data_IF_243670820646
#
_entry.id   IF_243670820646
#
_cell.length_a   1.000
_cell.length_b   1.000
_cell.length_c   1.000
_cell.angle_alpha   90.00
_cell.angle_beta   90.00
_cell.angle_gamma   90.00
#
_symmetry.space_group_name_H-M   'P 1'
#
loop_
_entity.id
_entity.type
_entity.pdbx_description
1 polymer ?
#
# COMPACT_ATOMS: atom_id res chain seq x y z
N UNK A 1 7.67 43.78 8.26
CA UNK A 1 8.05 44.46 7.00
C UNK A 1 7.12 45.97 7.37
N UNK A 2 5.84 45.67 6.99
CA UNK A 2 5.03 46.65 6.62
C UNK A 2 4.53 47.50 8.23
N UNK A 3 5.30 47.25 8.76
CA UNK A 3 5.51 47.91 10.10
C UNK A 3 5.99 48.76 10.67
N UNK A 4 7.57 48.74 9.29
CA UNK A 4 8.65 49.05 9.82
C UNK A 4 8.52 50.13 8.47
N UNK A 5 7.76 50.22 7.35
CA UNK A 5 7.82 51.35 6.17
C UNK A 5 6.47 51.99 6.17
N UNK A 6 6.13 53.13 6.91
CA UNK A 6 5.09 53.61 6.66
C UNK A 6 5.04 53.77 5.37
N UNK A 7 6.23 55.09 4.68
CA UNK A 7 5.74 55.99 3.75
C UNK A 7 6.67 54.80 2.61
N UNK A 8 6.44 53.49 2.47
CA UNK A 8 6.73 53.13 1.46
C UNK A 8 6.16 52.81 0.28
N UNK A 9 6.06 53.05 -1.01
CA UNK A 9 5.55 53.08 -2.13
C UNK A 9 4.72 51.78 -2.43
N UNK A 10 3.50 51.54 -2.03
CA UNK A 10 2.69 50.34 -2.31
C UNK A 10 2.50 49.72 -3.40
N UNK A 11 2.75 48.31 -3.82
CA UNK A 11 3.01 48.02 -5.52
C UNK A 11 2.28 46.92 -5.25
N UNK A 12 0.83 46.78 -5.80
CA UNK A 12 0.36 45.35 -5.84
C UNK A 12 0.76 44.68 -6.98
N UNK A 13 1.76 43.33 -6.73
CA UNK A 13 2.00 42.82 -7.69
C UNK A 13 0.65 41.80 -8.03
N UNK A 14 0.30 41.90 -9.35
CA UNK A 14 -0.48 40.46 -9.88
C UNK A 14 0.32 39.65 -9.83
N UNK A 15 -0.25 38.54 -8.70
CA UNK A 15 0.39 37.06 -9.33
C UNK A 15 -0.01 36.47 -10.35
N UNK A 16 0.68 35.45 -11.20
CA UNK A 16 0.44 34.47 -12.00
C UNK A 16 -0.79 33.38 -11.33
N UNK A 17 -2.21 33.11 -11.39
CA UNK A 17 -3.12 32.26 -11.02
C UNK A 17 -2.27 31.17 -10.36
N UNK A 18 -2.30 30.26 -9.31
CA UNK A 18 -2.08 29.37 -8.75
C UNK A 18 -1.61 28.39 -9.97
N UNK A 19 -0.44 27.74 -9.63
CA UNK A 19 -0.67 26.77 -10.59
C UNK A 19 -1.33 25.28 -10.42
N UNK A 20 -1.94 24.89 -11.63
CA UNK A 20 -3.03 23.74 -11.88
C UNK A 20 -2.89 22.87 -10.61
N UNK A 21 -2.30 22.35 -10.13
CA UNK A 21 -1.55 21.50 -8.97
C UNK A 21 -1.85 22.10 -7.30
N UNK A 22 -2.42 23.44 -7.55
CA UNK A 22 -3.14 23.83 -6.47
C UNK A 22 -4.64 23.87 -6.74
N UNK A 23 -5.24 23.20 -7.62
CA UNK A 23 -6.75 23.23 -7.84
C UNK A 23 -7.71 22.45 -6.85
N UNK A 24 -8.72 22.52 -6.73
CA UNK A 24 -9.80 22.03 -6.04
C UNK A 24 -9.33 20.19 -6.39
N UNK A 25 -9.76 20.35 -7.77
CA UNK A 25 -9.68 18.76 -8.73
C UNK A 25 -8.40 18.61 -9.45
N UNK A 26 -7.51 17.29 -8.81
CA UNK A 26 -6.48 17.59 -9.71
C UNK A 26 -6.04 16.36 -10.85
N UNK A 27 -5.84 16.26 -11.94
CA UNK A 27 -5.17 15.32 -12.54
C UNK A 27 -4.40 14.77 -12.11
N UNK A 28 -4.26 13.75 -10.89
CA UNK A 28 -3.73 12.76 -10.31
C UNK A 28 -3.14 11.66 -11.07
N UNK A 29 -1.74 11.15 -10.80
CA UNK A 29 -1.65 9.49 -11.20
C UNK A 29 -0.46 9.25 -10.36
N UNK A 30 -0.21 7.77 -9.91
CA UNK A 30 1.02 7.48 -9.36
C UNK A 30 1.94 6.40 -9.98
N UNK A 31 3.08 6.14 -9.68
CA UNK A 31 4.18 5.67 -10.17
C UNK A 31 5.13 4.80 -8.70
N UNK A 32 5.03 3.52 -8.98
CA UNK A 32 5.60 2.90 -7.95
C UNK A 32 6.71 1.96 -8.25
N UNK A 33 8.21 2.62 -8.26
CA UNK A 33 8.99 2.27 -8.95
C UNK A 33 9.67 1.27 -7.72
N UNK A 34 9.90 0.12 -8.20
CA UNK A 34 10.11 -1.33 -7.31
C UNK A 34 11.79 -1.42 -7.05
N UNK A 35 12.47 -0.07 -7.59
CA UNK A 35 14.05 -0.11 -7.28
C UNK A 35 14.77 -1.33 -7.65
N UNK A 36 15.39 -2.08 -7.25
CA UNK A 36 16.90 -3.16 -7.81
C UNK A 36 16.03 -4.34 -7.13
N UNK A 37 15.64 -4.91 -8.24
CA UNK A 37 14.88 -6.45 -7.76
C UNK A 37 15.89 -7.77 -8.10
N UNK A 38 15.49 -8.47 -6.96
CA UNK A 38 16.44 -10.20 -7.08
C UNK A 38 15.24 -11.01 -7.12
N UNK A 39 15.31 -11.53 -8.02
CA UNK A 39 14.57 -12.94 -8.50
C UNK A 39 15.57 -14.54 -8.42
N UNK A 40 16.45 -14.44 -7.56
CA UNK A 40 17.19 -15.56 -7.20
C UNK A 40 16.26 -16.37 -6.44
N UNK A 41 17.00 -17.85 -6.50
CA UNK A 41 15.69 -18.64 -6.06
C UNK A 41 15.76 -18.91 -5.33
N UNK A 42 16.97 -18.31 -3.93
CA UNK A 42 16.83 -18.31 -2.55
C UNK A 42 17.34 -17.28 -2.23
N UNK A 43 16.93 -16.48 -0.56
CA UNK A 43 17.05 -14.94 -0.02
C UNK A 43 19.27 -14.88 0.01
N UNK A 44 19.23 -14.05 -0.69
CA UNK A 44 20.84 -13.84 -0.41
C UNK A 44 21.19 -12.06 -0.13
N UNK A 45 21.65 -11.66 1.18
CA UNK A 45 22.20 -10.44 1.34
C UNK A 45 23.02 -9.47 0.03
N UNK A 46 21.74 -8.47 -0.52
CA UNK A 46 22.56 -8.07 -1.79
C UNK A 46 22.82 -6.04 -1.37
N UNK A 47 23.52 -5.36 -1.78
CA UNK A 47 23.89 -3.95 -1.67
C UNK A 47 22.99 -3.31 -2.04
N UNK A 48 21.86 -2.85 -2.16
CA UNK A 48 20.37 -1.84 -2.92
C UNK A 48 20.99 -0.07 -2.91
N UNK A 49 21.20 -0.31 -4.33
CA UNK A 49 21.54 0.97 -4.94
C UNK A 49 20.27 2.05 -4.69
N UNK A 50 19.29 1.26 -5.74
CA UNK A 50 18.00 2.18 -5.88
C UNK A 50 16.85 1.33 -4.97
N UNK A 51 16.56 2.16 -4.09
CA UNK A 51 15.17 1.63 -3.17
C UNK A 51 13.93 1.80 -3.88
N UNK A 52 12.98 1.25 -3.05
CA UNK A 52 11.77 0.93 -3.95
C UNK A 52 10.81 2.76 -3.41
N UNK A 53 9.97 3.25 -4.11
CA UNK A 53 9.47 4.72 -4.28
C UNK A 53 8.40 4.57 -4.85
N UNK A 54 7.64 5.61 -3.96
CA UNK A 54 5.79 5.91 -4.65
C UNK A 54 6.73 7.64 -5.39
N UNK A 55 6.51 7.55 -6.33
CA UNK A 55 6.04 9.05 -6.90
C UNK A 55 4.83 9.09 -7.09
N UNK A 56 3.45 10.38 -6.28
CA UNK A 56 2.99 11.35 -6.52
C UNK A 56 2.68 12.36 -7.70
N UNK A 57 1.97 12.37 -9.16
CA UNK A 57 2.05 13.59 -9.64
C UNK A 57 0.55 14.21 -10.31
N UNK A 58 0.97 14.94 -10.46
CA UNK A 58 -0.07 15.30 -11.41
C UNK A 58 0.26 16.11 -13.11
N UNK A 59 -1.03 15.98 -13.81
CA UNK A 59 -0.61 16.68 -15.17
C UNK A 59 -1.05 17.91 -15.62
N UNK A 60 -0.45 18.27 -15.20
CA UNK A 60 -0.47 20.09 -15.84
C UNK A 60 -0.19 20.68 -16.94
N UNK A 61 -1.58 20.44 -17.24
CA UNK A 61 -1.41 20.87 -19.18
C UNK A 61 -1.17 20.28 -19.65
N UNK A 62 -0.95 18.68 -19.90
CA UNK A 62 -0.02 17.81 -20.83
C UNK A 62 1.13 17.35 -20.02
N UNK A 63 1.70 18.14 -19.08
CA UNK A 63 3.10 17.87 -18.83
C UNK A 63 2.51 17.35 -17.19
N UNK A 64 3.31 15.81 -17.11
CA UNK A 64 3.89 15.15 -15.81
C UNK A 64 4.38 16.21 -15.01
N UNK A 65 3.88 16.49 -13.90
CA UNK A 65 5.30 17.27 -12.80
C UNK A 65 5.05 16.36 -11.46
N UNK A 66 6.36 15.96 -10.90
CA UNK A 66 6.17 15.35 -9.61
C UNK A 66 6.20 16.02 -8.27
N UNK A 67 4.88 15.60 -7.41
CA UNK A 67 4.84 16.62 -6.38
C UNK A 67 5.19 15.85 -4.85
N UNK A 68 5.58 14.86 -4.77
CA UNK A 68 6.18 13.95 -3.70
C UNK A 68 6.65 12.67 -4.31
N UNK A 69 7.84 12.44 -3.90
CA UNK A 69 8.60 10.90 -4.03
C UNK A 69 8.93 10.34 -2.46
N UNK A 70 7.99 9.32 -1.91
CA UNK A 70 8.87 8.63 -0.96
C UNK A 70 9.12 7.15 -0.92
N UNK A 71 10.03 7.12 0.07
CA UNK A 71 10.44 5.67 0.07
C UNK A 71 9.01 4.67 0.48
N UNK A 72 9.25 3.13 -0.38
CA UNK A 72 8.12 2.79 -0.20
C UNK A 72 8.82 0.85 -0.02
N UNK A 73 7.58 0.00 -0.46
CA UNK A 73 8.42 -1.10 -0.55
C UNK A 73 7.98 -2.20 -1.38
N UNK A 74 8.58 -3.56 -1.79
CA UNK A 74 7.94 -4.52 -2.19
C UNK A 74 7.85 -5.47 -2.16
N UNK A 75 7.19 -6.36 -3.07
CA UNK A 75 7.23 -8.21 -2.59
C UNK A 75 8.86 -8.58 -2.78
N UNK A 76 8.86 -9.77 -2.02
CA UNK A 76 10.40 -10.45 -1.72
C UNK A 76 10.01 -11.72 -1.10
N UNK A 77 11.44 -12.02 -0.87
CA UNK A 77 10.94 -13.70 -0.01
C UNK A 77 10.48 -13.65 0.99
N UNK A 78 8.93 -14.14 1.93
CA UNK A 78 8.62 -14.06 2.69
C UNK A 78 8.22 -15.75 3.08
N UNK A 79 8.21 -15.70 4.35
CA UNK A 79 7.77 -17.15 5.06
C UNK A 79 6.08 -17.26 4.55
N UNK A 80 5.72 -18.77 4.15
CA UNK A 80 4.99 -18.90 3.84
C UNK A 80 4.05 -20.16 4.52
N UNK A 81 3.25 -20.97 4.71
CA UNK A 81 2.87 -22.40 5.54
C UNK A 81 1.70 -22.72 4.44
N UNK A 82 2.25 -24.35 3.71
CA UNK A 82 1.64 -24.85 3.25
C UNK A 82 0.24 -25.68 3.70
N UNK A 83 -0.43 -26.09 2.89
CA UNK A 83 -1.72 -26.86 3.27
C UNK A 83 -1.44 -27.98 4.22
N UNK A 84 -0.28 -28.04 3.91
CA UNK A 84 0.22 -29.49 4.69
C UNK A 84 0.99 -29.04 6.37
N UNK A 85 0.49 -27.55 6.59
CA UNK A 85 1.18 -26.96 7.76
C UNK A 85 2.74 -26.68 7.56
N UNK A 86 3.29 -27.22 6.93
CA UNK A 86 5.11 -26.89 6.57
C UNK A 86 5.23 -25.38 6.53
N UNK A 87 6.25 -25.19 6.77
CA UNK A 87 6.22 -23.64 6.53
C UNK A 87 7.66 -23.49 5.56
N UNK A 88 7.76 -22.94 4.23
CA UNK A 88 8.98 -22.55 3.39
C UNK A 88 8.95 -21.35 3.30
N UNK A 89 9.93 -20.64 2.57
CA UNK A 89 10.11 -19.45 1.58
C UNK A 89 9.50 -19.57 0.45
N UNK A 90 8.98 -18.41 0.34
CA UNK A 90 8.18 -17.97 -1.61
C UNK A 90 8.40 -16.69 -1.75
N UNK A 91 8.48 -16.59 -2.61
CA UNK A 91 8.95 -15.11 -3.42
C UNK A 91 7.10 -14.21 -3.55
N UNK A 92 6.90 -13.46 -2.96
CA UNK A 92 5.82 -12.44 -3.09
C UNK A 92 5.76 -11.78 -3.82
N UNK A 93 5.12 -11.26 -5.01
CA UNK A 93 5.17 -10.31 -6.03
C UNK A 93 4.63 -8.96 -5.29
N UNK A 94 5.09 -7.94 -6.11
CA UNK A 94 4.67 -6.91 -6.84
C UNK A 94 4.35 -7.00 -8.02
N UNK A 95 3.30 -6.78 -8.27
CA UNK A 95 2.98 -7.87 -9.86
C UNK A 95 3.03 -6.19 -11.07
N UNK A 96 3.91 -6.14 -12.15
CA UNK A 96 3.78 -5.57 -13.05
C UNK A 96 2.78 -4.86 -13.60
N UNK A 97 2.18 -3.07 -13.62
CA UNK A 97 1.29 -3.14 -14.91
C UNK A 97 0.61 -2.19 -14.45
N UNK A 98 -0.17 -1.73 -15.14
CA UNK A 98 -1.15 -0.92 -15.10
C UNK A 98 -2.10 -1.19 -13.55
N UNK A 99 -2.33 -0.20 -12.79
CA UNK A 99 -3.50 -0.30 -11.42
C UNK A 99 -4.14 0.95 -11.19
N UNK A 100 -5.23 0.65 -10.54
CA UNK A 100 -6.26 2.29 -10.21
C UNK A 100 -5.81 2.14 -8.45
N UNK A 101 -6.11 3.19 -8.07
CA UNK A 101 -6.45 3.44 -6.78
C UNK A 101 -7.77 3.89 -6.89
N UNK A 102 -9.06 3.12 -6.86
CA UNK A 102 -10.39 3.20 -6.76
C UNK A 102 -10.89 3.18 -5.22
N UNK A 103 -10.32 2.12 -4.63
CA UNK A 103 -11.24 2.38 -2.87
C UNK A 103 -10.05 2.45 -2.13
N UNK A 104 -10.39 3.71 -0.72
CA UNK A 104 -9.69 4.11 -0.25
C UNK A 104 -10.61 3.36 1.13
N UNK A 105 -9.77 2.52 1.85
CA UNK A 105 -10.61 2.69 3.27
C UNK A 105 -9.78 2.90 4.27
N UNK A 106 -10.60 3.84 5.07
CA UNK A 106 -10.11 4.37 6.33
C UNK A 106 -9.99 3.21 7.35
N UNK A 107 -9.23 3.47 8.86
CA UNK A 107 -9.34 2.31 10.08
C UNK A 107 -9.28 0.73 9.32
N UNK A 108 -8.53 0.65 8.00
CA UNK A 108 -8.76 -1.07 7.46
C UNK A 108 -8.26 -1.68 8.26
N UNK A 109 -8.98 -3.36 8.26
CA UNK A 109 -8.30 -4.34 8.91
C UNK A 109 -7.80 -5.05 8.15
N UNK A 110 -6.39 -5.73 8.48
CA UNK A 110 -6.14 -6.86 7.79
C UNK A 110 -6.64 -8.55 8.18
N UNK A 111 -7.01 -8.65 7.21
CA UNK A 111 -7.61 -10.45 7.04
C UNK A 111 -5.80 -11.28 6.68
N UNK A 112 -5.57 -11.94 7.87
CA UNK A 112 -4.42 -12.72 7.13
C UNK A 112 -5.11 -13.99 6.86
N UNK A 113 -4.14 -14.31 5.33
CA UNK A 113 -4.29 -15.43 4.34
C UNK A 113 -3.88 -16.25 5.02
N UNK A 114 -4.87 -17.84 4.97
CA UNK A 114 -4.54 -18.83 5.42
C UNK A 114 -2.88 -19.48 5.40
N UNK A 115 -2.33 -18.73 4.34
CA UNK A 115 -1.23 -19.18 3.64
C UNK A 115 -0.13 -18.42 4.87
N UNK A 116 -0.65 -17.31 5.94
CA UNK A 116 0.15 -16.85 7.01
C UNK A 116 0.41 -18.04 7.90
N UNK A 117 1.64 -18.36 8.24
CA UNK A 117 1.51 -19.01 9.59
C UNK A 117 1.39 -18.45 10.91
N UNK A 118 1.07 -19.57 11.53
CA UNK A 118 -0.19 -19.66 13.02
C UNK A 118 0.57 -18.88 13.92
N UNK A 119 2.19 -19.19 14.12
CA UNK A 119 2.80 -18.63 14.96
C UNK A 119 2.89 -16.93 15.03
N UNK A 120 2.84 -16.45 13.77
CA UNK A 120 2.81 -15.26 13.50
C UNK A 120 1.48 -14.19 14.01
N UNK A 121 0.52 -14.95 14.32
CA UNK A 121 -0.95 -14.13 14.51
C UNK A 121 -0.84 -14.67 16.18
N UNK A 122 -0.06 -14.56 16.82
CA UNK A 122 -0.09 -15.26 18.21
C UNK A 122 1.28 -13.99 19.34
N UNK A 123 1.00 -13.64 19.76
CA UNK A 123 2.17 -12.98 21.05
C UNK A 123 2.40 -13.89 22.30
N UNK A 124 3.38 -14.31 23.08
CA UNK A 124 4.06 -14.29 24.11
C UNK A 124 3.52 -13.40 24.90
N UNK A 125 3.14 -13.37 26.24
CA UNK A 125 2.39 -12.61 27.61
C UNK A 125 3.72 -12.89 28.01
N UNK A 126 4.11 -11.70 29.16
CA UNK A 126 4.72 -11.54 30.07
C UNK A 126 4.85 -12.37 31.25
N UNK A 127 3.68 -13.52 31.28
CA UNK A 127 2.95 -14.06 32.53
C UNK A 127 3.32 -15.49 31.53
N UNK A 128 3.94 -15.39 30.20
CA UNK A 128 4.24 -17.12 29.58
C UNK A 128 2.94 -17.75 28.48
N UNK A 129 1.64 -16.77 29.04
CA UNK A 129 0.39 -17.33 28.29
C UNK A 129 0.86 -16.93 26.86
N UNK A 130 -0.33 -17.53 25.86
CA UNK A 130 0.03 -17.01 24.39
C UNK A 130 -1.41 -16.14 24.13
N UNK A 131 -1.36 -15.39 23.54
CA UNK A 131 -3.05 -14.88 23.28
C UNK A 131 -2.29 -14.37 21.90
N UNK A 132 -3.90 -14.28 21.20
CA UNK A 132 -3.79 -13.63 19.58
C UNK A 132 -3.42 -12.56 19.43
N UNK A 133 -2.78 -11.86 18.58
CA UNK A 133 -2.50 -11.07 18.19
C UNK A 133 -3.09 -9.42 17.69
N UNK A 134 -4.31 -9.59 17.98
CA UNK A 134 -5.36 -8.88 17.62
C UNK A 134 -5.25 -7.23 16.64
N UNK A 135 -4.16 -6.88 17.36
CA UNK A 135 -3.15 -5.43 16.81
C UNK A 135 -3.07 -5.18 15.81
N UNK A 136 -2.55 -6.44 14.87
CA UNK A 136 -1.93 -6.26 13.50
C UNK A 136 -2.98 -7.08 12.99
N UNK A 137 -4.27 -6.97 12.95
CA UNK A 137 -5.76 -7.09 12.32
C UNK A 137 -6.11 -5.73 12.17
N UNK A 138 -6.01 -4.88 13.08
CA UNK A 138 -6.81 -3.87 13.38
C UNK A 138 -8.02 -3.22 13.14
N UNK A 139 -8.83 -2.50 13.34
CA UNK A 139 -7.99 -1.02 13.02
C UNK A 139 -7.10 -0.31 13.97
N UNK A 140 -6.15 -0.02 13.34
CA UNK A 140 -5.25 0.59 14.14
C UNK A 140 -3.73 1.22 13.83
N UNK A 141 -3.11 2.15 14.75
CA UNK A 141 -1.29 1.86 14.02
C UNK A 141 -0.29 1.21 14.01
N UNK A 142 -0.80 0.31 14.90
CA UNK A 142 0.27 -1.39 14.81
C UNK A 142 -0.69 -2.94 14.18
N UNK A 143 -1.79 -2.41 13.27
CA UNK A 143 -2.17 -3.24 12.09
C UNK A 143 -1.47 -3.13 11.12
N UNK A 144 -1.38 -4.21 10.78
CA UNK A 144 -0.65 -4.48 9.36
C UNK A 144 -0.93 -3.78 8.09
N UNK A 145 -1.80 -3.53 7.86
CA UNK A 145 -2.51 -2.02 7.29
C UNK A 145 -2.11 -0.34 7.58
N UNK A 146 -1.78 -0.49 8.86
CA UNK A 146 -1.91 1.24 9.43
C UNK A 146 -3.52 1.41 9.33
N UNK A 147 -3.23 2.88 8.93
CA UNK A 147 -4.66 3.75 9.06
C UNK A 147 -5.12 3.59 7.97
N UNK A 148 -4.56 3.17 6.49
CA UNK A 148 -5.52 3.52 5.67
C UNK A 148 -4.69 2.59 4.64
N UNK A 149 -5.53 1.82 3.65
CA UNK A 149 -5.18 1.24 2.71
C UNK A 149 -5.82 1.89 1.34
N UNK A 150 -5.46 2.06 0.36
CA UNK A 150 -5.57 2.00 -1.07
C UNK A 150 -4.86 0.55 -1.83
N UNK A 151 -6.64 -0.07 -2.42
CA UNK A 151 -6.65 -0.58 -2.99
C UNK A 151 -5.74 -1.35 -4.45
N UNK A 152 -5.07 -1.46 -4.98
CA UNK A 152 -4.68 -1.63 -6.34
C UNK A 152 -5.32 -2.89 -7.19
N UNK A 153 -5.92 -2.11 -8.07
CA UNK A 153 -7.57 -3.07 -8.04
C UNK A 153 -6.63 -3.20 -9.99
N UNK A 154 -6.88 -3.93 -10.47
CA UNK A 154 -6.62 -4.30 -11.68
C UNK A 154 -8.21 -4.34 -12.99
N UNK A 155 -7.53 -3.69 -13.63
CA UNK A 155 -8.82 -3.41 -14.22
C UNK A 155 -9.44 -4.06 -16.03
N UNK A 156 -10.20 -4.84 -15.63
CA UNK A 156 -10.42 -6.29 -16.44
C UNK A 156 -11.24 -5.84 -17.45
N UNK A 157 -10.93 -5.90 -18.79
CA UNK A 157 -12.21 -5.58 -19.64
C UNK A 157 -12.89 -6.71 -19.98
N UNK A 158 -13.95 -6.32 -20.20
CA UNK A 158 -15.10 -7.74 -20.48
C UNK A 158 -15.47 -7.85 -21.66
N UNK A 159 -15.85 -9.13 -22.28
CA UNK A 159 -16.62 -8.95 -23.45
C UNK A 159 -17.58 -8.25 -23.88
N UNK A 160 -18.61 -7.68 -22.96
CA UNK A 160 -19.97 -6.85 -23.00
C UNK A 160 -19.13 -5.33 -23.01
N UNK A 161 -17.54 -4.99 -22.89
CA UNK A 161 -17.25 -3.64 -23.10
C UNK A 161 -17.46 -2.76 -21.02
N UNK A 162 -17.88 -3.63 -20.19
CA UNK A 162 -18.12 -2.99 -18.97
C UNK A 162 -16.60 -3.56 -18.33
N UNK A 163 -15.91 -2.45 -17.81
CA UNK A 163 -14.79 -2.61 -16.93
C UNK A 163 -15.14 -3.41 -15.40
N UNK A 164 -14.50 -4.73 -14.77
CA UNK A 164 -14.26 -5.38 -13.38
C UNK A 164 -12.79 -4.91 -12.73
N UNK A 165 -13.29 -3.94 -11.57
CA UNK A 165 -11.99 -4.50 -10.53
C UNK A 165 -11.94 -5.82 -10.09
N UNK A 166 -10.48 -6.11 -10.22
CA UNK A 166 -9.77 -7.02 -9.31
C UNK A 166 -9.09 -6.98 -8.04
N UNK A 167 -9.11 -6.90 -7.12
CA UNK A 167 -8.61 -6.91 -5.87
C UNK A 167 -7.33 -8.20 -5.66
N UNK A 168 -6.33 -8.04 -6.10
CA UNK A 168 -5.19 -9.18 -5.70
C UNK A 168 -4.82 -9.19 -4.27
N UNK A 169 -5.03 -8.26 -3.48
CA UNK A 169 -4.48 -8.42 -1.73
C UNK A 169 -3.23 -7.46 -2.25
N UNK A 170 -3.00 -6.32 -2.42
CA UNK A 170 -1.88 -5.48 -3.34
C UNK A 170 -2.41 -4.79 -2.66
N UNK A 171 -1.80 -3.55 -2.39
CA UNK A 171 -2.36 -1.84 -2.08
C UNK A 171 -1.19 -1.09 -1.65
N UNK A 172 -1.30 0.13 -1.56
CA UNK A 172 -0.87 1.17 -0.73
C UNK A 172 -1.21 1.36 0.45
N UNK A 173 -0.64 1.46 1.29
CA UNK A 173 -1.01 1.45 3.42
C UNK A 173 -0.13 1.93 4.24
N UNK A 174 -0.40 1.90 5.20
CA UNK A 174 0.68 2.57 6.02
C UNK A 174 1.39 1.25 6.97
N UNK A 175 2.40 1.29 7.62
CA UNK A 175 3.04 0.45 8.05
C UNK A 175 3.06 0.22 9.62
N UNK A 176 2.79 -0.40 10.48
CA UNK A 176 3.13 -0.86 12.10
C UNK A 176 5.15 -0.81 12.08
N UNK A 177 5.32 -1.35 10.81
CA UNK A 177 6.91 -1.40 11.12
C UNK A 177 7.63 -0.39 10.12
N UNK A 178 8.46 0.38 10.85
CA UNK A 178 9.12 0.89 10.00
C UNK A 178 10.52 0.66 9.81
N UNK A 179 11.34 -0.51 10.10
CA UNK A 179 12.25 -1.15 9.73
C UNK A 179 11.73 -2.04 8.30
N UNK A 180 10.36 -2.52 8.11
CA UNK A 180 9.96 -2.83 6.63
C UNK A 180 10.43 -1.63 5.51
N UNK A 181 10.02 -1.06 5.87
CA UNK A 181 10.34 0.60 4.74
C UNK A 181 12.12 1.06 4.81
N UNK A 182 12.28 0.86 5.90
CA UNK A 182 13.93 1.47 6.11
C UNK A 182 14.47 -0.30 5.40
N UNK A 183 13.73 -1.37 4.77
CA UNK A 183 14.60 -2.94 4.37
C UNK A 183 13.93 -2.44 3.31
N UNK A 184 12.60 -2.13 2.35
CA UNK A 184 12.02 -2.07 0.96
C UNK A 184 11.34 -2.96 1.04
N UNK A 185 11.05 -4.09 1.91
CA UNK A 185 10.70 -5.44 1.42
C UNK A 185 9.60 -5.81 2.00
N UNK A 186 7.95 -6.33 1.62
CA UNK A 186 6.87 -6.47 1.86
C UNK A 186 6.47 -8.01 1.62
N UNK A 187 5.44 -8.21 1.34
CA UNK A 187 4.71 -9.56 0.97
C UNK A 187 4.08 -9.10 -0.82
N UNK A 188 4.85 -8.07 -1.11
CA UNK A 188 4.04 -7.57 -2.29
C UNK A 188 3.41 -5.81 -2.46
N UNK A 189 3.16 -5.51 -1.17
CA UNK A 189 2.19 -4.27 -0.91
C UNK A 189 3.19 -3.02 -0.64
N UNK A 190 3.04 -2.12 -1.11
CA UNK A 190 3.94 -0.74 -1.22
C UNK A 190 3.23 -0.06 -0.10
N UNK A 191 3.89 -0.41 1.06
CA UNK A 191 4.22 0.22 2.53
C UNK A 191 4.55 1.85 2.71
N UNK A 192 4.05 2.95 3.17
CA UNK A 192 4.49 4.21 3.62
C UNK A 192 4.48 3.68 5.11
N UNK A 193 5.10 4.79 5.78
CA UNK A 193 4.57 5.55 7.04
C UNK A 193 3.33 5.95 7.39
N UNK A 194 3.02 5.33 8.21
CA UNK A 194 1.20 5.89 8.79
C UNK A 194 1.60 7.20 8.04
N UNK A 195 1.88 8.43 8.51
CA UNK A 195 1.48 9.29 8.45
C UNK A 195 2.16 9.79 7.12
N UNK A 196 2.47 9.14 6.16
CA UNK A 196 2.29 9.56 4.95
C UNK A 196 1.33 8.74 4.16
N UNK A 197 0.83 7.57 4.99
CA UNK A 197 -0.08 7.22 4.15
C UNK A 197 -1.43 7.62 4.35
N UNK A 198 -1.94 8.71 5.38
CA UNK A 198 -2.67 9.25 6.33
C UNK A 198 -2.55 10.95 5.14
N UNK A 199 -1.12 11.17 5.41
CA UNK A 199 -1.69 12.66 4.45
C UNK A 199 -1.48 12.37 2.65
N UNK A 200 -1.71 11.13 2.06
CA UNK A 200 -1.26 10.88 1.28
C UNK A 200 -3.60 10.82 0.92
N UNK A 201 -3.94 9.89 1.70
CA UNK A 201 -5.64 9.78 1.95
C UNK A 201 -6.28 10.90 1.54
N UNK A 202 -5.77 11.85 2.77
CA UNK A 202 -6.44 13.21 2.90
C UNK A 202 -6.20 13.93 1.69
N UNK A 203 -5.16 14.30 1.09
CA UNK A 203 -4.70 14.67 -0.21
C UNK A 203 -5.39 13.75 -1.27
N UNK A 204 -5.81 12.97 -1.14
CA UNK A 204 -6.23 12.34 -2.27
C UNK A 204 -8.22 12.47 -2.51
N UNK A 205 -8.54 12.73 -1.08
CA UNK A 205 -9.78 13.03 -0.57
C UNK A 205 -9.80 14.37 -1.13
N UNK A 206 -9.50 15.16 -0.67
CA UNK A 206 -9.05 16.69 -0.99
C UNK A 206 -9.49 16.96 -2.53
N UNK A 207 -9.10 15.93 -3.52
CA UNK A 207 -8.47 16.52 -5.06
C UNK A 207 -9.23 15.67 -5.94
N UNK A 208 -9.66 14.40 -5.42
CA UNK A 208 -10.55 13.53 -6.09
C UNK A 208 -12.26 13.72 -5.77
N UNK A 209 -13.23 13.92 -6.71
CA UNK A 209 -14.10 13.42 -6.63
C UNK A 209 -14.64 12.02 -5.74
N UNK A 210 -15.13 11.69 -4.79
CA UNK A 210 -15.57 10.32 -4.33
C UNK A 210 -16.32 10.14 -3.91
N UNK A 211 -17.26 9.39 -3.23
CA UNK A 211 -18.16 8.87 -2.52
C UNK A 211 -18.19 8.31 -1.15
N UNK A 212 -18.61 8.29 -0.14
CA UNK A 212 -18.43 7.98 0.88
C UNK A 212 -19.39 6.75 1.09
N UNK A 213 -19.10 5.58 1.39
CA UNK A 213 -19.92 3.99 1.17
C UNK A 213 -20.55 3.43 2.80
N UNK A 214 -19.33 4.43 3.49
CA UNK A 214 -19.50 4.14 4.95
C UNK A 214 -18.53 2.60 5.30
N UNK A 215 -18.91 1.63 6.71
CA UNK A 215 -18.39 1.01 6.92
C UNK A 215 -18.57 -0.44 6.46
N UNK A 216 -17.73 -1.27 5.56
CA UNK A 216 -17.64 -2.39 4.79
C UNK A 216 -17.74 -3.50 5.81
N UNK A 217 -18.54 -4.39 5.80
CA UNK A 217 -18.98 -5.70 6.64
C UNK A 217 -18.06 -6.75 5.91
N UNK A 218 -17.82 -7.81 6.98
CA UNK A 218 -16.77 -8.98 6.23
C UNK A 218 -17.27 -10.02 7.21
N UNK A 219 -17.28 -11.51 7.03
CA UNK A 219 -17.40 -12.25 7.94
C UNK A 219 -15.93 -13.00 7.96
N UNK A 220 -15.02 -13.12 8.50
CA UNK A 220 -13.44 -13.17 8.39
C UNK A 220 -13.76 -13.90 9.68
N UNK A 221 -13.30 -15.29 9.65
CA UNK A 221 -13.05 -15.99 10.86
C UNK A 221 -12.25 -17.50 10.30
N UNK A 222 -10.75 -16.86 11.45
CA UNK A 222 -9.95 -18.12 11.37
C UNK A 222 -9.58 -19.00 12.59
N UNK A 223 -9.20 -20.26 12.53
CA UNK A 223 -8.95 -21.33 14.06
C UNK A 223 -7.18 -20.65 13.81
N UNK A 224 -6.59 -20.26 14.89
CA UNK A 224 -4.67 -20.82 14.61
C UNK A 224 -4.77 -21.28 15.94
N UNK A 225 -3.61 -22.46 15.52
CA UNK A 225 -2.91 -23.15 16.32
C UNK A 225 -2.06 -23.30 16.42
N UNK A 226 -1.57 -22.18 17.16
CA UNK A 226 -0.32 -22.30 18.31
C UNK A 226 0.32 -22.29 19.55
N UNK A 227 0.80 -22.97 20.16
CA UNK A 227 0.72 -22.81 21.41
C UNK A 227 -0.72 -22.76 22.62
N UNK A 228 -1.58 -23.05 22.01
CA UNK A 228 -3.23 -23.32 22.02
C UNK A 228 -4.01 -23.18 20.79
N UNK A 229 -5.58 -22.87 21.39
CA UNK A 229 -6.32 -22.80 19.91
C UNK A 229 -7.12 -21.47 20.19
N UNK A 230 -7.02 -20.50 19.33
CA UNK A 230 -7.39 -18.98 19.20
C UNK A 230 -8.19 -19.14 17.59
N UNK A 231 -9.00 -17.92 18.28
CA UNK A 231 -10.20 -17.93 17.05
C UNK A 231 -10.06 -16.56 16.74
N UNK A 232 -9.15 -15.99 15.33
CA UNK A 232 -9.25 -14.92 14.82
C UNK A 232 -10.67 -14.40 14.33
N UNK A 233 -11.05 -13.25 14.87
CA UNK A 233 -12.62 -12.43 14.07
C UNK A 233 -11.82 -11.33 13.43
N UNK A 234 -12.91 -11.16 12.35
CA UNK A 234 -12.85 -9.70 11.80
C UNK A 234 -14.17 -9.41 11.50
N UNK A 235 -15.05 -8.60 11.25
CA UNK A 235 -16.77 -8.01 11.28
C UNK A 235 -16.16 -7.09 10.29
N UNK A 236 -15.60 -6.18 10.01
CA UNK A 236 -15.18 -5.06 9.21
C UNK A 236 -14.18 -5.13 8.20
N UNK A 237 -14.41 -4.67 6.83
CA UNK A 237 -12.83 -4.37 6.40
C UNK A 237 -12.51 -2.73 6.67
N UNK A 238 -12.94 -1.82 6.88
CA UNK A 238 -12.87 -0.59 7.18
C UNK A 238 -14.25 0.20 6.71
N UNK A 239 -13.64 1.91 6.94
CA UNK A 239 -14.53 2.88 6.15
C UNK A 239 -14.21 3.22 5.12
N UNK A 240 -14.95 2.81 3.94
CA UNK A 240 -14.54 3.14 2.02
C UNK A 240 -15.25 4.02 1.86
N UNK A 241 -14.19 5.29 1.48
CA UNK A 241 -14.41 5.84 -0.05
C UNK A 241 -13.69 5.39 -1.04
N UNK A 242 -14.94 5.67 -1.91
CA UNK A 242 -14.74 5.48 -3.78
C UNK A 242 -14.90 6.41 -4.42
N UNK A 243 -13.42 6.48 -5.33
CA UNK A 243 -12.90 7.56 -5.83
C UNK A 243 -13.47 7.37 -7.39
N UNK A 244 -14.16 8.55 -7.73
CA UNK A 244 -14.77 8.34 -8.96
C UNK A 244 -14.56 10.08 -9.45
N UNK A 245 -13.20 9.74 -10.81
CA UNK A 245 -12.67 8.67 -11.65
C UNK A 245 -11.82 7.88 -10.48
N UNK A 246 -11.03 6.96 -11.02
CA UNK A 246 -10.20 5.87 -10.15
C UNK A 246 -8.78 7.26 -9.97
N UNK A 247 -8.03 6.88 -9.13
CA UNK A 247 -6.44 7.41 -9.98
C UNK A 247 -5.88 6.53 -10.12
N UNK A 248 -5.23 6.76 -11.70
CA UNK A 248 -4.52 5.47 -12.19
C UNK A 248 -2.94 5.49 -11.56
N UNK A 249 -2.16 4.09 -11.22
CA UNK A 249 -1.40 3.57 -10.99
C UNK A 249 -0.34 3.12 -11.85
N UNK A 250 1.18 3.11 -11.66
CA UNK A 250 1.63 2.09 -12.66
C UNK A 250 2.79 1.41 -11.82
N UNK A 251 2.56 -0.13 -11.50
CA UNK A 251 4.16 -0.69 -11.02
C UNK A 251 4.94 -0.82 -11.83
N UNK A 252 5.66 0.09 -11.48
CA UNK A 252 7.08 -0.28 -12.70
C UNK A 252 8.18 -1.41 -12.57
N UNK A 253 8.96 -2.04 -13.13
CA UNK A 253 9.58 -3.53 -13.09
C UNK A 253 10.51 -3.14 -12.37
N UNK A 254 11.29 -1.81 -12.21
CA UNK A 254 12.72 -1.49 -11.64
C UNK A 254 13.37 -2.10 -12.20
N UNK A 255 14.57 -2.14 -11.50
CA UNK A 255 16.18 -3.13 -12.12
C UNK A 255 16.43 -4.01 -11.82
N UNK A 256 16.57 -5.26 -12.81
CA UNK A 256 16.24 -6.70 -12.21
C UNK A 256 17.97 -6.97 -12.32
N UNK A 257 18.41 -7.16 -10.56
CA UNK A 257 19.85 -7.00 -10.89
C UNK A 257 19.88 -8.72 -10.91
N UNK A 258 19.15 -9.72 -10.56
CA UNK A 258 19.72 -11.07 -10.98
C UNK A 258 19.82 -11.42 -11.90
N UNK A 259 20.38 -12.65 -12.27
CA UNK A 259 20.56 -13.45 -13.43
C UNK A 259 19.11 -13.88 -13.75
N UNK A 260 18.63 -14.51 -13.01
CA UNK A 260 16.63 -14.81 -13.34
C UNK A 260 16.41 -13.34 -13.62
N UNK A 261 15.83 -13.22 -14.42
CA UNK A 261 14.92 -12.02 -15.10
C UNK A 261 13.49 -12.35 -14.78
N UNK A 262 12.59 -13.27 -14.00
CA UNK A 262 11.10 -12.90 -14.27
C UNK A 262 11.26 -13.64 -12.41
N UNK A 263 9.76 -13.53 -12.13
CA UNK A 263 9.80 -13.81 -10.96
C UNK A 263 9.81 -15.46 -10.29
N UNK A 264 10.55 -16.13 -9.79
CA UNK A 264 10.03 -17.90 -9.74
C UNK A 264 8.74 -18.08 -9.48
N UNK A 265 9.00 -19.28 -10.49
CA UNK A 265 7.06 -20.22 -10.93
C UNK A 265 6.19 -20.31 -9.35
N UNK A 266 6.97 -20.61 -8.61
CA UNK A 266 5.97 -20.49 -7.38
C UNK A 266 5.76 -19.00 -6.40
N UNK A 267 5.97 -17.94 -7.37
CA UNK A 267 5.47 -16.76 -6.87
C UNK A 267 4.18 -16.35 -6.93
N UNK A 268 3.50 -15.78 -5.91
CA UNK A 268 2.12 -15.68 -5.56
C UNK A 268 2.06 -14.14 -5.39
N UNK A 269 0.56 -13.50 -5.37
CA UNK A 269 0.78 -12.73 -4.54
C UNK A 269 0.20 -12.16 -3.30
N UNK A 270 0.19 -11.70 -2.33
CA UNK A 270 0.40 -11.09 -0.93
C UNK A 270 -0.91 -12.05 -0.38
N UNK A 271 -2.18 -12.11 -1.46
CA UNK A 271 -3.50 -13.16 -0.75
C UNK A 271 -3.59 -14.43 -1.22
N UNK A 272 -2.97 -14.94 -1.60
CA UNK A 272 -2.84 -16.51 -2.12
C UNK A 272 -2.11 -17.50 -1.58
#
# INVERSE_FOLDING_TARGET
>A
FLTHHKQGTRVALALPPPPAYHSAHMDLSAELHRGDVWYDEQPIPRNIRQRPSMVLSVNDNGTKRPLVRWPSTIGGWSEVRTEGGFVHKKWKESDVGPRVWRELYAAPTWLPPKSTPDKDLVVNNYNGTWSLKKAIMGPGPHAAFGMVLLVHDNVVKQKDGTEKYWDNGIGTHGSASVTSIVNGTSHGCHRLYNQLAVRLAVFLLHHRDHETKGTVAVGYRRVVSFKGTHIAKVDTRGFLYEMTPPVPVTVLKGNIRSQRKIPPKNSAPASQ
#
